data_IF_369542294065
#
_entry.id   IF_369542294065
#
_cell.length_a   1.000
_cell.length_b   1.000
_cell.length_c   1.000
_cell.angle_alpha   90.00
_cell.angle_beta   90.00
_cell.angle_gamma   90.00
#
_symmetry.space_group_name_H-M   'P 1'
#
loop_
_entity.id
_entity.type
_entity.pdbx_description
1 polymer ?
#
# COMPACT_ATOMS: atom_id res chain seq x y z
N UNK A 1 8.19 -13.34 39.27
CA UNK A 1 8.01 -13.35 37.65
C UNK A 1 7.93 -11.99 37.13
N UNK A 2 9.14 -11.36 36.07
CA UNK A 2 9.41 -10.37 35.39
C UNK A 2 9.39 -10.48 34.37
N UNK A 3 8.23 -9.37 34.21
CA UNK A 3 7.81 -9.34 32.36
C UNK A 3 8.98 -9.34 31.94
N UNK A 4 9.27 -9.87 30.37
CA UNK A 4 10.40 -9.62 29.80
C UNK A 4 10.28 -8.08 29.26
N UNK A 5 11.56 -7.26 29.43
CA UNK A 5 11.08 -6.09 28.87
C UNK A 5 10.86 -5.59 27.52
N UNK A 6 9.92 -4.61 27.23
CA UNK A 6 9.70 -4.43 25.78
C UNK A 6 11.08 -3.97 24.93
N UNK A 7 11.56 -4.06 24.25
CA UNK A 7 12.70 -3.24 23.40
C UNK A 7 12.05 -2.10 23.31
N UNK A 8 12.81 -1.09 23.37
CA UNK A 8 12.50 -0.05 23.16
C UNK A 8 12.00 0.18 21.25
N UNK A 9 10.98 0.42 20.74
CA UNK A 9 10.19 0.71 19.41
C UNK A 9 11.43 2.22 19.03
N UNK A 10 12.58 2.31 18.75
CA UNK A 10 13.41 3.29 18.12
C UNK A 10 12.68 4.08 17.31
N UNK A 11 11.83 3.00 15.63
CA UNK A 11 11.64 3.53 14.64
C UNK A 11 10.46 4.65 15.61
N UNK A 12 9.51 3.89 16.54
CA UNK A 12 8.28 4.89 17.00
C UNK A 12 8.56 6.30 17.57
N UNK A 13 10.05 5.82 18.30
CA UNK A 13 10.57 6.82 18.68
C UNK A 13 10.90 8.28 17.81
N UNK A 14 11.56 8.04 17.03
CA UNK A 14 12.40 8.50 15.83
C UNK A 14 10.89 9.35 14.88
N UNK A 15 9.89 8.64 15.01
CA UNK A 15 8.70 8.76 14.17
C UNK A 15 7.61 10.18 15.19
N UNK A 16 7.90 9.96 16.15
CA UNK A 16 7.29 10.45 17.23
C UNK A 16 8.07 12.42 17.42
N UNK A 17 9.30 12.14 17.33
CA UNK A 17 10.03 13.73 16.71
C UNK A 17 9.93 14.20 16.02
N UNK A 18 9.95 13.41 14.00
CA UNK A 18 9.40 13.75 13.26
C UNK A 18 8.13 14.74 13.37
N UNK A 19 7.05 14.42 14.03
CA UNK A 19 5.71 14.40 13.95
C UNK A 19 5.92 15.78 14.73
N UNK A 20 6.88 15.88 16.22
CA UNK A 20 6.60 17.62 16.40
C UNK A 20 7.69 18.15 15.81
N UNK A 21 8.65 18.08 14.89
CA UNK A 21 8.86 19.54 14.05
C UNK A 21 7.74 19.79 13.05
N UNK A 22 6.61 19.38 12.71
CA UNK A 22 5.65 19.52 11.50
C UNK A 22 4.76 21.01 12.19
N UNK A 23 5.27 22.06 12.52
CA UNK A 23 4.75 23.06 12.96
C UNK A 23 3.18 23.49 12.17
N UNK A 24 3.28 23.41 10.90
CA UNK A 24 2.05 24.01 9.76
C UNK A 24 1.15 23.05 9.68
N UNK A 25 1.24 21.11 10.39
CA UNK A 25 0.51 20.29 10.42
C UNK A 25 0.36 19.53 11.92
N UNK A 26 -0.08 20.46 12.71
CA UNK A 26 -0.02 19.76 14.41
C UNK A 26 -0.82 18.25 14.37
N UNK A 27 -0.13 17.64 15.06
CA UNK A 27 -0.78 16.47 15.53
C UNK A 27 -0.46 16.09 16.75
N UNK A 28 -1.24 15.41 17.48
CA UNK A 28 -1.65 15.14 19.05
C UNK A 28 -0.52 13.85 19.27
N UNK A 29 0.52 13.36 19.22
CA UNK A 29 1.83 12.19 18.75
C UNK A 29 1.22 11.49 20.21
N UNK A 30 0.65 11.87 21.09
CA UNK A 30 0.50 10.97 22.00
C UNK A 30 -0.85 10.27 21.93
N UNK A 31 -1.45 10.38 21.26
CA UNK A 31 -2.75 9.68 21.05
C UNK A 31 -3.03 8.55 19.25
N UNK A 32 -1.43 8.84 19.27
CA UNK A 32 -0.70 7.07 17.72
C UNK A 32 -1.22 6.33 18.81
N UNK A 33 -1.76 5.61 17.72
CA UNK A 33 -2.48 4.09 17.45
C UNK A 33 -2.37 3.18 16.33
N UNK A 34 -2.11 2.22 16.56
CA UNK A 34 -2.54 1.18 15.34
C UNK A 34 -3.23 1.64 14.17
N UNK A 35 -3.34 1.89 13.02
CA UNK A 35 -4.31 1.69 12.50
C UNK A 35 -4.80 0.67 11.29
N UNK A 36 -3.47 -0.33 10.68
CA UNK A 36 -3.60 -1.24 9.80
C UNK A 36 -2.08 -1.77 9.55
N UNK A 37 -2.34 -3.41 9.56
CA UNK A 37 -0.82 -3.68 9.56
C UNK A 37 -1.45 -4.15 7.60
N UNK A 38 -0.49 -3.73 7.10
CA UNK A 38 -0.50 -4.31 5.56
C UNK A 38 0.71 -5.76 5.54
N UNK A 39 0.69 -6.37 4.28
CA UNK A 39 1.60 -7.65 4.13
C UNK A 39 3.16 -6.96 3.71
N UNK A 40 3.45 -5.64 3.79
CA UNK A 40 4.51 -4.60 3.94
C UNK A 40 4.73 -4.73 5.22
N UNK A 41 6.07 -4.68 4.88
CA UNK A 41 7.10 -3.86 6.23
C UNK A 41 6.76 -2.55 6.79
N UNK A 42 5.45 -2.14 5.79
CA UNK A 42 5.39 -0.69 6.57
C UNK A 42 4.19 -0.77 7.94
N UNK A 43 4.11 0.35 8.59
CA UNK A 43 3.28 0.03 9.80
C UNK A 43 2.54 1.41 9.59
N UNK A 44 1.38 1.64 9.58
CA UNK A 44 -0.07 2.46 9.73
C UNK A 44 -0.01 2.70 11.19
N UNK A 45 -0.26 4.06 11.74
CA UNK A 45 -0.79 4.51 12.56
C UNK A 45 -1.25 5.91 12.77
N UNK A 46 -2.88 5.88 13.73
CA UNK A 46 -3.46 6.41 13.13
C UNK A 46 -3.40 7.98 14.43
N UNK A 47 -3.39 9.06 14.21
CA UNK A 47 -3.21 10.03 15.27
C UNK A 47 -4.34 11.52 15.26
N UNK A 48 -4.61 11.78 16.53
CA UNK A 48 -5.54 12.54 16.32
C UNK A 48 -4.91 14.11 16.01
N UNK A 49 -5.95 15.04 15.16
CA UNK A 49 -5.28 16.10 14.97
C UNK A 49 -5.52 17.32 16.02
N UNK A 50 -5.68 18.39 16.46
CA UNK A 50 -5.96 20.12 17.24
C UNK A 50 -7.63 20.02 16.96
N UNK A 51 -7.85 19.72 15.71
CA UNK A 51 -9.45 20.57 15.20
C UNK A 51 -10.51 19.54 15.39
N UNK A 52 -9.94 18.34 16.09
CA UNK A 52 -10.45 17.14 16.47
C UNK A 52 -11.02 15.91 15.37
N UNK A 53 -10.55 16.19 13.80
CA UNK A 53 -9.94 14.97 13.25
C UNK A 53 -8.70 14.23 14.03
N UNK A 54 -8.35 13.54 12.62
CA UNK A 54 -7.42 12.64 12.38
C UNK A 54 -6.57 12.46 11.36
N UNK A 55 -5.21 12.21 11.48
CA UNK A 55 -4.06 11.59 9.90
C UNK A 55 -4.03 10.33 10.34
N UNK A 56 -3.27 9.46 9.26
CA UNK A 56 -2.59 8.55 9.03
C UNK A 56 -0.96 8.84 9.00
N UNK A 57 -0.48 8.34 10.01
CA UNK A 57 1.28 8.13 9.74
C UNK A 57 1.45 7.10 9.18
N UNK A 58 3.09 7.23 8.39
CA UNK A 58 3.13 5.81 7.65
C UNK A 58 4.80 5.49 8.49
N UNK A 59 5.48 4.69 8.66
CA UNK A 59 6.91 4.05 8.84
C UNK A 59 7.32 3.04 7.79
N UNK A 60 7.69 3.56 6.69
CA UNK A 60 8.06 2.45 6.06
C UNK A 60 9.66 2.63 5.95
N UNK A 61 9.88 1.59 6.79
CA UNK A 61 11.59 1.96 6.99
C UNK A 61 12.39 0.97 5.82
N UNK A 62 13.52 2.46 5.66
CA UNK A 62 14.76 2.30 4.61
C UNK A 62 15.69 1.12 5.11
N UNK A 63 16.04 0.16 4.07
CA UNK A 63 16.23 0.31 3.02
C UNK A 63 15.13 -0.81 2.61
N UNK A 64 14.47 -1.40 3.38
CA UNK A 64 13.21 -2.28 3.30
C UNK A 64 12.36 -1.79 2.27
N UNK A 65 11.49 -0.37 2.63
CA UNK A 65 10.48 0.08 1.55
C UNK A 65 10.97 1.64 0.99
N UNK A 66 10.37 2.20 0.23
CA UNK A 66 10.55 3.72 -0.74
C UNK A 66 9.49 4.41 -0.64
N UNK A 67 9.57 5.38 -0.13
CA UNK A 67 8.35 6.00 -0.18
C UNK A 67 7.91 6.84 -1.24
N UNK A 68 8.83 7.36 -1.97
CA UNK A 68 8.80 8.14 -3.08
C UNK A 68 7.81 7.35 -4.45
N UNK A 69 7.47 6.42 -4.74
CA UNK A 69 6.72 5.69 -5.28
C UNK A 69 5.20 6.20 -4.63
N UNK A 70 5.19 5.48 -3.54
CA UNK A 70 3.92 6.15 -2.84
C UNK A 70 3.45 7.63 -2.99
N UNK A 71 4.21 8.28 -2.73
CA UNK A 71 3.89 9.97 -3.39
C UNK A 71 3.67 10.21 -4.62
N UNK A 72 4.09 9.68 -5.01
CA UNK A 72 3.85 9.67 -6.89
C UNK A 72 2.72 9.49 -7.06
N UNK A 73 2.31 8.17 -6.75
CA UNK A 73 1.26 7.61 -7.35
C UNK A 73 -0.01 8.19 -6.67
N UNK A 74 0.19 8.50 -5.26
CA UNK A 74 -0.94 9.39 -4.55
C UNK A 74 -1.08 10.94 -4.96
N UNK A 75 -0.48 11.49 -5.17
CA UNK A 75 -0.39 12.79 -6.50
C UNK A 75 -0.83 12.54 -7.46
N UNK A 76 -0.48 11.36 -8.11
CA UNK A 76 -0.97 11.59 -9.82
C UNK A 76 -2.85 10.96 -9.67
N UNK A 77 -2.85 9.96 -8.54
CA UNK A 77 -4.69 9.58 -8.10
C UNK A 77 -5.41 10.87 -7.74
N UNK A 78 -4.68 11.65 -7.24
CA UNK A 78 -5.53 12.76 -6.53
C UNK A 78 -5.90 13.87 -7.36
N UNK A 79 -4.96 14.26 -8.35
CA UNK A 79 -5.25 15.09 -9.39
C UNK A 79 -6.87 14.27 -10.62
N UNK A 80 -7.28 13.10 -10.27
CA UNK A 80 -8.05 12.59 -11.16
C UNK A 80 -9.74 12.76 -10.53
N UNK A 81 -9.71 13.64 -9.05
CA UNK A 81 -10.91 13.65 -8.31
C UNK A 81 -11.09 12.45 -7.56
N UNK A 82 -10.37 10.93 -7.87
CA UNK A 82 -10.33 10.30 -6.67
C UNK A 82 -10.42 10.10 -5.34
N UNK A 83 -10.79 9.90 -4.55
CA UNK A 83 -10.63 9.75 -3.12
C UNK A 83 -9.61 8.75 -2.53
N UNK A 84 -8.29 9.73 -2.64
CA UNK A 84 -7.37 8.99 -1.76
C UNK A 84 -6.85 9.56 -0.34
N UNK A 85 -5.63 9.12 0.08
CA UNK A 85 -4.87 9.97 0.85
C UNK A 85 -4.13 11.21 0.44
N UNK A 86 -4.25 12.11 1.13
CA UNK A 86 -3.55 13.52 0.40
C UNK A 86 -1.91 13.62 1.54
N UNK A 87 -1.37 13.62 1.20
CA UNK A 87 0.35 13.77 1.62
C UNK A 87 0.56 15.14 2.01
N UNK A 88 0.12 15.13 3.47
CA UNK A 88 0.29 16.30 4.22
C UNK A 88 1.74 16.84 4.57
N UNK A 89 2.87 15.83 5.36
CA UNK A 89 3.87 15.76 5.20
C UNK A 89 5.04 14.60 4.94
N UNK A 90 6.15 14.85 4.70
CA UNK A 90 7.33 13.89 4.11
C UNK A 90 8.14 13.69 4.63
N UNK A 91 9.00 12.58 4.83
CA UNK A 91 10.73 12.73 5.70
C UNK A 91 10.89 11.15 4.32
N UNK A 92 11.11 11.41 3.16
CA UNK A 92 11.10 10.31 2.29
C UNK A 92 12.41 9.92 2.70
N UNK A 93 13.52 10.18 3.20
CA UNK A 93 15.03 9.76 3.54
C UNK A 93 14.86 8.78 4.90
N UNK A 94 14.45 9.40 6.12
CA UNK A 94 13.45 8.30 6.95
C UNK A 94 12.49 7.15 6.60
N UNK A 95 11.40 7.41 5.66
CA UNK A 95 10.51 6.64 5.06
C UNK A 95 9.27 7.24 6.08
N UNK A 96 9.15 8.53 6.66
CA UNK A 96 7.47 8.75 7.15
C UNK A 96 6.89 9.91 5.95
N UNK A 97 5.76 9.19 5.96
CA UNK A 97 4.51 10.50 5.65
C UNK A 97 3.36 10.52 6.82
N UNK A 98 2.73 11.47 6.83
CA UNK A 98 1.53 12.18 6.83
C UNK A 98 0.49 12.61 6.34
N UNK A 99 -0.50 11.41 6.29
CA UNK A 99 -1.46 11.21 5.36
C UNK A 99 -2.97 12.08 5.76
N UNK A 100 -3.80 12.72 5.01
CA UNK A 100 -5.40 12.65 5.05
C UNK A 100 -5.62 11.03 6.11
N UNK A 101 -6.71 11.22 6.94
CA UNK A 101 -7.54 9.90 7.17
C UNK A 101 -8.63 9.83 6.56
N UNK A 102 -8.99 9.05 5.42
CA UNK A 102 -10.16 8.11 5.19
C UNK A 102 -11.21 7.75 5.87
N UNK A 103 -10.85 7.58 7.11
CA UNK A 103 -11.71 6.71 8.21
C UNK A 103 -11.57 4.99 8.02
N UNK A 104 -12.54 4.70 8.60
CA UNK A 104 -12.47 3.31 9.03
C UNK A 104 -13.77 2.18 8.51
N UNK A 105 -14.61 2.94 7.75
CA UNK A 105 -15.11 2.18 6.78
C UNK A 105 -14.90 1.83 6.06
N UNK A 106 -14.66 0.25 6.22
CA UNK A 106 -14.51 -0.15 4.92
C UNK A 106 -15.91 -0.86 4.22
N UNK A 107 -15.58 -1.14 2.52
CA UNK A 107 -16.59 -1.26 1.84
C UNK A 107 -16.91 -2.62 2.51
N UNK A 108 -16.02 -3.85 2.58
CA UNK A 108 -16.63 -4.87 3.37
C UNK A 108 -17.26 -5.04 4.38
N UNK A 109 -17.45 -3.75 5.37
CA UNK A 109 -17.91 -3.50 6.30
C UNK A 109 -19.03 -3.21 6.18
N UNK A 110 -19.75 -2.55 5.01
CA UNK A 110 -20.74 -1.93 4.61
C UNK A 110 -21.72 -3.18 3.69
N UNK A 111 -20.72 -3.88 3.07
CA UNK A 111 -21.07 -4.74 2.19
C UNK A 111 -22.47 -5.87 2.26
N UNK A 112 -23.61 -5.56 1.76
CA UNK A 112 -25.10 -6.11 1.60
C UNK A 112 -25.41 -6.54 0.73
N UNK A 113 -26.41 -7.41 0.20
CA UNK A 113 -27.49 -7.56 -0.56
C UNK A 113 -27.91 -6.14 -1.09
N UNK A 114 -28.06 -5.09 -0.28
CA UNK A 114 -28.28 -4.22 -0.39
C UNK A 114 -27.70 -3.24 -0.96
N UNK A 115 -26.77 -2.92 -0.74
CA UNK A 115 -25.52 -2.32 -1.11
C UNK A 115 -24.77 -2.46 -1.97
N UNK A 116 -24.76 -3.53 -1.76
CA UNK A 116 -23.26 -4.04 -3.05
C UNK A 116 -23.52 -3.43 -4.46
N UNK A 117 -24.56 -3.25 -5.17
CA UNK A 117 -24.56 -2.69 -6.42
C UNK A 117 -24.19 -1.13 -6.53
N UNK A 118 -24.55 -0.51 -5.41
CA UNK A 118 -24.19 1.14 -5.35
C UNK A 118 -22.45 1.18 -4.93
N UNK A 119 -22.09 0.33 -3.65
CA UNK A 119 -20.31 0.18 -3.76
C UNK A 119 -19.70 -0.02 -5.22
N UNK A 120 -20.04 -1.27 -5.16
CA UNK A 120 -19.10 -1.60 -6.64
C UNK A 120 -18.91 -1.02 -7.88
N UNK A 121 -20.47 -0.28 -7.94
CA UNK A 121 -20.67 1.25 -8.95
C UNK A 121 -19.86 1.98 -8.43
N UNK A 122 -19.39 2.78 -7.17
CA UNK A 122 -18.81 3.64 -6.93
C UNK A 122 -16.86 3.64 -7.19
N UNK A 123 -16.96 2.34 -6.67
CA UNK A 123 -15.44 1.40 -7.07
C UNK A 123 -15.52 1.86 -8.95
N UNK A 124 -16.59 1.07 -9.55
CA UNK A 124 -15.95 1.22 -11.10
C UNK A 124 -16.06 2.85 -11.36
N UNK A 125 -17.01 3.86 -10.95
CA UNK A 125 -16.79 5.05 -11.34
C UNK A 125 -15.27 5.44 -11.36
N UNK A 126 -14.73 5.59 -10.22
CA UNK A 126 -13.17 5.13 -9.63
C UNK A 126 -12.25 4.54 -10.44
N UNK A 127 -12.60 3.66 -10.90
CA UNK A 127 -11.43 3.15 -11.77
C UNK A 127 -11.73 3.74 -13.38
N UNK A 128 -12.94 3.82 -13.80
CA UNK A 128 -13.08 4.94 -15.02
C UNK A 128 -12.84 6.43 -15.09
N UNK A 129 -12.37 7.05 -13.69
CA UNK A 129 -11.93 8.20 -13.90
C UNK A 129 -10.73 8.19 -13.80
N UNK A 130 -9.23 7.12 -12.95
CA UNK A 130 -8.52 6.83 -13.28
C UNK A 130 -7.78 6.91 -14.60
N UNK A 131 -8.31 5.70 -15.19
CA UNK A 131 -8.42 5.44 -16.48
C UNK A 131 -8.19 6.61 -17.60
N UNK A 132 -9.43 7.29 -17.39
CA UNK A 132 -9.80 8.48 -18.42
C UNK A 132 -8.57 9.47 -18.55
N UNK A 133 -8.09 9.47 -17.26
CA UNK A 133 -7.49 10.85 -16.73
C UNK A 133 -5.69 10.06 -16.95
N UNK A 134 -5.63 9.00 -17.44
CA UNK A 134 -4.11 8.36 -17.37
C UNK A 134 -3.10 8.63 -18.56
N UNK A 135 -1.84 9.08 -18.41
CA UNK A 135 -0.81 10.18 -19.56
C UNK A 135 -0.14 9.05 -19.82
N UNK A 136 0.12 8.72 -20.80
CA UNK A 136 2.01 8.04 -20.96
C UNK A 136 2.39 8.49 -20.47
N UNK A 137 3.87 7.43 -20.14
CA UNK A 137 4.84 7.78 -19.37
C UNK A 137 5.16 8.05 -18.00
N UNK A 138 3.51 8.32 -17.16
CA UNK A 138 3.31 8.86 -16.01
C UNK A 138 3.59 7.52 -14.86
N UNK A 139 3.57 6.41 -15.23
CA UNK A 139 3.85 5.16 -14.61
C UNK A 139 4.89 4.39 -15.68
N UNK A 140 5.66 3.52 -15.65
CA UNK A 140 5.88 2.30 -16.13
C UNK A 140 5.02 1.77 -16.77
N UNK A 141 5.33 1.27 -18.24
CA UNK A 141 3.85 0.28 -18.88
C UNK A 141 4.12 -1.00 -17.91
N UNK A 142 2.95 -1.71 -17.69
CA UNK A 142 2.72 -3.07 -17.55
C UNK A 142 3.12 -4.15 -18.31
N UNK A 143 4.40 -4.39 -19.05
CA UNK A 143 5.11 -4.86 -20.00
C UNK A 143 5.45 -6.61 -19.65
N UNK A 144 5.57 -7.49 -20.97
CA UNK A 144 5.77 -8.26 -20.97
C UNK A 144 6.86 -8.71 -20.49
N UNK A 145 8.37 -8.18 -19.85
CA UNK A 145 8.93 -8.96 -18.55
C UNK A 145 8.67 -8.67 -17.24
N UNK A 146 7.75 -7.54 -17.25
CA UNK A 146 7.17 -7.22 -15.43
C UNK A 146 5.92 -8.83 -15.14
N UNK A 147 5.17 -8.88 -16.05
CA UNK A 147 4.03 -9.74 -16.26
C UNK A 147 4.59 -11.48 -15.91
N UNK A 148 5.80 -11.29 -16.90
CA UNK A 148 6.48 -12.64 -16.78
C UNK A 148 7.14 -12.64 -15.14
N UNK A 149 7.77 -11.62 -14.83
CA UNK A 149 8.54 -11.87 -13.84
C UNK A 149 7.31 -11.94 -12.68
N UNK A 150 5.89 -11.16 -12.00
CA UNK A 150 4.80 -11.77 -11.32
C UNK A 150 4.21 -13.23 -11.43
N UNK A 151 4.16 -13.86 -12.94
CA UNK A 151 4.07 -15.44 -12.82
C UNK A 151 5.10 -15.86 -12.44
N UNK A 152 6.44 -15.75 -12.99
CA UNK A 152 7.81 -16.26 -11.92
C UNK A 152 7.51 -16.42 -10.12
N UNK A 153 6.40 -15.68 -9.77
CA UNK A 153 6.39 -15.96 -8.33
C UNK A 153 5.86 -17.48 -7.67
N UNK A 154 4.41 -17.41 -8.11
CA UNK A 154 3.70 -18.91 -8.34
C UNK A 154 4.85 -20.15 -7.96
N UNK A 155 5.62 -19.70 -9.05
CA UNK A 155 6.91 -20.94 -9.53
C UNK A 155 8.14 -21.10 -7.93
N UNK A 156 8.46 -19.81 -8.10
CA UNK A 156 9.42 -19.09 -6.62
C UNK A 156 9.17 -19.75 -5.31
N UNK A 157 7.99 -19.14 -5.17
CA UNK A 157 7.10 -18.68 -3.77
C UNK A 157 6.23 -20.04 -3.45
N UNK A 158 5.54 -20.26 -3.96
CA UNK A 158 4.41 -21.17 -3.78
C UNK A 158 4.84 -22.65 -3.92
N UNK A 159 5.87 -22.78 -5.19
CA UNK A 159 5.79 -24.24 -5.36
C UNK A 159 7.49 -24.49 -4.91
N UNK A 160 8.30 -23.46 -4.83
CA UNK A 160 9.26 -24.27 -4.53
C UNK A 160 9.80 -23.81 -3.17
N UNK A 161 9.19 -22.70 -2.36
CA UNK A 161 9.65 -21.95 -0.98
C UNK A 161 8.26 -22.89 0.10
N UNK A 162 7.07 -22.38 -0.36
CA UNK A 162 6.04 -23.00 0.43
C UNK A 162 5.52 -24.23 0.53
N UNK A 163 5.73 -25.04 -0.75
CA UNK A 163 5.38 -25.90 -0.98
C UNK A 163 6.48 -26.91 -0.60
N UNK A 164 7.92 -26.64 -1.21
CA UNK A 164 9.15 -27.23 -0.73
C UNK A 164 9.23 -28.03 -2.30
N UNK A 165 8.45 -28.54 -3.00
CA UNK A 165 8.77 -29.16 -4.27
C UNK A 165 9.18 -28.61 -5.39
N UNK A 166 9.96 -29.43 -6.21
CA UNK A 166 11.05 -29.24 -7.27
C UNK A 166 10.38 -30.40 -8.37
N UNK A 167 9.66 -29.38 -9.54
CA UNK A 167 9.09 -29.24 -10.94
C UNK A 167 9.72 -30.52 -11.71
N UNK A 168 9.25 -31.45 -11.47
CA UNK A 168 9.73 -32.20 -13.06
C UNK A 168 10.17 -31.10 -14.52
N UNK A 169 10.72 -31.12 -15.78
CA UNK A 169 10.99 -30.65 -16.78
C UNK A 169 9.71 -30.77 -17.76
N UNK A 170 8.64 -31.79 -17.85
CA UNK A 170 7.32 -31.94 -18.21
C UNK A 170 6.56 -30.57 -17.65
N UNK A 171 6.38 -30.34 -15.92
CA UNK A 171 5.89 -29.73 -15.28
C UNK A 171 6.09 -28.18 -16.12
N UNK A 172 7.13 -27.78 -15.48
CA UNK A 172 7.95 -26.85 -16.06
C UNK A 172 7.15 -26.19 -17.50
N UNK A 173 7.59 -27.38 -18.23
CA UNK A 173 7.43 -27.14 -19.92
C UNK A 173 5.70 -26.58 -19.85
N UNK A 174 4.56 -27.12 -19.31
CA UNK A 174 3.21 -27.10 -19.06
C UNK A 174 3.33 -25.62 -18.43
N UNK A 175 4.13 -25.72 -16.91
CA UNK A 175 3.88 -24.06 -16.95
C UNK A 175 4.43 -22.89 -17.81
N UNK A 176 5.43 -23.21 -18.38
CA UNK A 176 5.86 -22.52 -19.42
C UNK A 176 4.94 -22.03 -20.72
N UNK A 177 4.63 -22.96 -20.89
CA UNK A 177 3.20 -22.66 -22.19
C UNK A 177 2.35 -22.36 -21.41
N UNK A 178 1.78 -22.52 -20.05
CA UNK A 178 0.44 -21.63 -19.85
C UNK A 178 0.60 -20.27 -19.56
N UNK A 179 2.36 -19.87 -19.51
CA UNK A 179 2.26 -18.64 -18.90
C UNK A 179 2.46 -17.92 -20.22
N UNK A 180 3.33 -18.44 -21.36
CA UNK A 180 3.06 -17.61 -22.82
C UNK A 180 1.96 -17.37 -23.18
N UNK A 181 0.76 -18.37 -23.17
CA UNK A 181 -0.30 -18.09 -23.39
C UNK A 181 -1.21 -16.92 -22.37
N UNK A 182 -0.77 -16.82 -21.61
CA UNK A 182 -1.07 -15.62 -20.65
C UNK A 182 -0.15 -14.52 -21.07
N UNK A 183 0.96 -14.07 -20.97
CA UNK A 183 1.23 -13.34 -21.37
C UNK A 183 0.88 -12.57 -23.21
N UNK A 184 0.26 -13.89 -23.82
CA UNK A 184 -0.28 -13.52 -25.36
C UNK A 184 -1.04 -12.92 -25.51
N UNK A 185 -1.77 -13.14 -24.19
CA UNK A 185 -3.62 -12.56 -24.11
C UNK A 185 -3.51 -11.59 -23.25
N UNK A 186 -2.87 -10.99 -22.31
CA UNK A 186 -2.74 -10.19 -21.63
C UNK A 186 -1.81 -8.40 -21.47
N UNK A 187 -1.65 -8.09 -22.60
CA UNK A 187 -0.76 -7.38 -22.55
C UNK A 187 -1.05 -6.54 -23.54
#
# INVERSE_FOLDING_TARGET
MSSPGSTPDLRLSELQAWLATLADTPVLSSTLRPASADASFRRYFRVDTPDGGSAIVMDAPPPQEDVRPFVKVAGLFGETGVTVPKVLAQDTERGFLLLSDLGSTTYLSQLSADSAHALYMDAIEALVLLQAQSKPEALPEYDRPLLLRELELFREWYIGKHLGVTLTDEQNAVLDKTFDAILANNL
#
